data_IF_228123565313
#
_entry.id   IF_228123565313
#
_cell.length_a   1.000
_cell.length_b   1.000
_cell.length_c   1.000
_cell.angle_alpha   90.00
_cell.angle_beta   90.00
_cell.angle_gamma   90.00
#
_symmetry.space_group_name_H-M   'P 1'
#
loop_
_entity.id
_entity.type
_entity.pdbx_description
1 polymer ?
#
# COMPACT_ATOMS: atom_id res chain seq x y z
N UNK A 1 -16.13 -16.19 -0.27
CA UNK A 1 -15.42 -15.90 -1.23
C UNK A 1 -14.13 -16.53 -1.17
N UNK A 2 -13.88 -17.42 -2.37
CA UNK A 2 -13.18 -18.15 -3.15
C UNK A 2 -11.48 -17.25 -3.60
N UNK A 3 -10.56 -17.95 -3.02
CA UNK A 3 -9.44 -17.04 -2.99
C UNK A 3 -8.60 -17.49 -4.03
N UNK A 4 -9.08 -16.83 -5.40
CA UNK A 4 -8.08 -17.10 -6.54
C UNK A 4 -6.24 -16.93 -6.28
N UNK A 5 -6.03 -18.00 -6.15
CA UNK A 5 -4.45 -18.47 -5.76
C UNK A 5 -3.96 -17.84 -4.42
N UNK A 6 -3.28 -19.19 -3.86
CA UNK A 6 -2.35 -19.15 -2.90
C UNK A 6 -0.75 -19.85 -3.72
N UNK A 7 -0.38 -19.50 -2.93
CA UNK A 7 1.29 -20.36 -2.96
C UNK A 7 2.24 -19.40 -2.03
N UNK A 8 3.53 -20.38 -2.01
CA UNK A 8 4.40 -19.82 -0.88
C UNK A 8 4.99 -18.17 -1.05
N UNK A 9 4.63 -16.89 -0.36
CA UNK A 9 4.85 -16.13 -0.93
C UNK A 9 3.68 -14.85 -1.33
N UNK A 10 2.69 -15.74 -1.69
CA UNK A 10 1.75 -14.97 -2.84
C UNK A 10 0.91 -15.10 -1.53
N UNK A 11 -0.06 -13.94 -1.00
CA UNK A 11 -1.01 -13.69 -0.17
C UNK A 11 -2.38 -13.25 -1.49
N UNK A 12 -3.37 -13.76 -0.45
CA UNK A 12 -4.84 -13.07 -1.16
C UNK A 12 -4.82 -11.58 -0.83
N UNK A 13 -4.84 -10.73 -2.02
CA UNK A 13 -4.96 -9.36 -0.83
C UNK A 13 -6.35 -9.22 -0.64
N UNK A 14 -6.69 -8.52 0.55
CA UNK A 14 -7.68 -8.07 1.31
C UNK A 14 -8.42 -7.53 0.49
N UNK A 15 -9.95 -7.33 0.05
CA UNK A 15 -10.49 -6.69 -0.79
C UNK A 15 -10.70 -5.28 -0.37
N UNK A 16 -10.90 -4.91 0.99
CA UNK A 16 -11.22 -4.09 1.77
C UNK A 16 -10.35 -3.20 2.03
N UNK A 17 -8.81 -3.20 1.89
CA UNK A 17 -8.10 -2.84 1.64
C UNK A 17 -7.68 -2.33 0.20
N UNK A 18 -8.33 -3.38 -0.82
CA UNK A 18 -8.00 -2.65 -2.05
C UNK A 18 -8.83 -1.74 -2.90
N UNK A 19 -10.11 -1.81 -1.82
CA UNK A 19 -11.26 -0.60 -2.25
C UNK A 19 -10.72 0.85 -1.71
N UNK A 20 -10.21 0.67 -0.66
CA UNK A 20 -9.45 1.61 0.76
C UNK A 20 -8.54 2.15 -0.50
N UNK A 21 -7.50 1.65 -1.24
CA UNK A 21 -6.37 1.46 -1.85
C UNK A 21 -6.83 2.63 -3.86
N UNK A 22 -8.12 2.34 -4.18
CA UNK A 22 -8.46 3.00 -5.34
C UNK A 22 -9.09 4.38 -4.46
N UNK A 23 -9.96 4.36 -3.20
CA UNK A 23 -10.23 5.59 -2.93
C UNK A 23 -9.63 7.09 -2.51
N UNK A 24 -8.03 6.10 -2.27
CA UNK A 24 -6.77 7.05 -1.60
C UNK A 24 -6.15 7.55 -2.80
N UNK A 25 -5.80 6.31 -4.00
CA UNK A 25 -5.03 7.00 -5.70
C UNK A 25 -6.37 8.18 -5.83
N UNK A 26 -7.22 7.95 -5.83
CA UNK A 26 -8.17 9.22 -6.29
C UNK A 26 -7.88 10.60 -5.40
N UNK A 27 -7.90 10.60 -4.01
CA UNK A 27 -8.16 11.41 -2.71
C UNK A 27 -6.82 12.20 -3.37
N UNK A 28 -5.54 11.36 -2.97
CA UNK A 28 -4.03 11.79 -2.94
C UNK A 28 -3.71 12.53 -4.32
N UNK A 29 -3.99 11.54 -5.92
CA UNK A 29 -3.61 11.54 -7.00
C UNK A 29 -2.09 11.08 -6.96
N UNK A 30 -2.17 10.08 -6.29
CA UNK A 30 -0.68 9.11 -6.29
C UNK A 30 -1.39 7.94 -7.10
N UNK A 31 -0.15 6.53 -7.30
CA UNK A 31 -0.49 5.80 -8.11
C UNK A 31 -1.26 4.49 -6.97
N UNK A 32 -1.80 3.82 -7.71
CA UNK A 32 -2.44 2.84 -6.57
C UNK A 32 -1.91 1.84 -6.30
N UNK A 33 -0.56 1.70 -6.81
CA UNK A 33 0.28 0.23 -5.85
C UNK A 33 0.85 1.27 -4.89
N UNK A 34 1.37 2.26 -5.19
CA UNK A 34 1.63 2.99 -3.73
C UNK A 34 1.06 3.49 -2.82
N UNK A 35 -0.24 3.64 -2.90
CA UNK A 35 -1.65 3.45 -2.03
C UNK A 35 -1.64 2.51 -1.63
N UNK A 36 -1.84 0.92 -1.94
CA UNK A 36 -1.92 -0.55 -1.85
C UNK A 36 -0.59 -0.72 -0.41
N UNK A 37 0.93 -0.34 -0.74
CA UNK A 37 1.64 -0.24 -0.21
C UNK A 37 2.10 0.43 0.71
N UNK A 38 1.47 1.59 0.59
CA UNK A 38 1.13 2.25 2.10
C UNK A 38 -0.19 2.04 3.15
N UNK A 39 -1.02 1.47 2.66
CA UNK A 39 -1.75 0.63 3.34
C UNK A 39 -1.49 -0.30 4.08
N UNK A 40 -0.53 -1.19 2.86
CA UNK A 40 -0.36 -2.19 3.75
C UNK A 40 0.86 -2.62 5.06
N UNK A 41 1.80 -1.48 4.64
CA UNK A 41 2.35 -0.37 5.69
C UNK A 41 1.84 -0.05 7.06
N UNK A 42 0.99 0.85 6.85
CA UNK A 42 0.05 0.98 8.04
C UNK A 42 -0.50 0.17 8.90
N UNK A 43 -1.22 -1.23 8.24
CA UNK A 43 -1.77 -2.41 8.61
C UNK A 43 -0.95 -2.43 9.52
N UNK A 44 1.11 -2.72 8.97
CA UNK A 44 1.64 -3.76 9.50
C UNK A 44 1.99 -3.22 10.38
N UNK A 45 1.99 -1.50 10.67
CA UNK A 45 3.11 -0.87 11.82
C UNK A 45 4.35 -0.99 11.11
N UNK A 46 4.74 -0.73 9.84
CA UNK A 46 5.90 -0.70 9.02
C UNK A 46 6.03 0.40 8.58
N UNK A 47 7.27 0.91 8.18
CA UNK A 47 7.61 2.01 7.55
C UNK A 47 7.76 1.79 6.06
N UNK A 48 7.66 2.78 5.17
CA UNK A 48 7.85 2.27 3.66
C UNK A 48 8.85 2.84 3.56
N UNK A 49 10.19 2.51 3.06
CA UNK A 49 11.41 2.52 2.24
C UNK A 49 11.80 2.91 1.10
N UNK A 50 11.27 4.81 0.42
CA UNK A 50 10.99 4.44 -1.30
C UNK A 50 12.04 6.16 -1.04
N UNK A 51 12.41 6.09 -2.50
CA UNK A 51 12.23 7.66 -3.27
C UNK A 51 11.39 8.31 -3.42
N UNK A 52 10.71 7.77 -3.80
CA UNK A 52 9.59 8.56 -4.40
C UNK A 52 8.71 9.42 -3.41
N UNK A 53 8.83 10.55 -3.91
CA UNK A 53 8.26 11.77 -3.46
C UNK A 53 6.61 11.50 -3.05
N UNK A 54 5.59 10.65 -3.71
CA UNK A 54 4.37 10.63 -3.22
C UNK A 54 4.23 9.64 -1.94
N UNK A 55 5.18 9.02 -1.33
CA UNK A 55 4.51 8.33 -0.22
C UNK A 55 4.68 9.83 1.16
N UNK A 56 5.13 10.90 0.72
CA UNK A 56 5.13 11.99 1.45
C UNK A 56 3.24 11.96 1.86
N UNK A 57 2.54 11.81 0.78
CA UNK A 57 1.27 12.16 0.81
C UNK A 57 1.00 11.22 1.88
N UNK A 58 1.17 9.64 1.95
CA UNK A 58 0.46 8.61 2.31
C UNK A 58 1.06 8.29 3.26
N UNK A 59 1.93 8.55 3.97
CA UNK A 59 2.76 7.61 5.12
C UNK A 59 3.59 9.06 5.68
N UNK A 60 3.38 9.23 7.24
CA UNK A 60 4.44 10.00 7.79
C UNK A 60 5.91 9.19 8.39
N UNK A 61 5.20 7.66 7.93
CA UNK A 61 6.72 6.94 8.46
C UNK A 61 7.45 6.25 7.04
N UNK A 62 7.57 7.28 6.08
CA UNK A 62 8.33 7.37 5.32
C UNK A 62 9.91 6.88 5.51
N UNK A 63 10.75 6.51 4.88
CA UNK A 63 12.55 5.96 4.86
C UNK A 63 12.46 6.33 3.95
N UNK A 64 14.05 7.44 3.41
CA UNK A 64 14.92 7.40 2.51
C UNK A 64 15.50 7.09 2.75
N UNK A 65 16.27 5.51 1.66
CA UNK A 65 17.88 4.98 1.69
C UNK A 65 18.63 5.93 1.47
N UNK A 66 19.63 5.48 2.51
CA UNK A 66 20.76 6.68 2.18
C UNK A 66 22.33 5.95 1.18
#
# INVERSE_FOLDING_TARGET
MIPLISAEGIEVEDRDLLIKAVELTREENVDFVDAVLALQATRKAEPVCSFDGDFKRLTDRRVVPS
#
